data_IF_478831054363
#
_entry.id   IF_478831054363
#
_cell.length_a   1.000
_cell.length_b   1.000
_cell.length_c   1.000
_cell.angle_alpha   90.00
_cell.angle_beta   90.00
_cell.angle_gamma   90.00
#
_symmetry.space_group_name_H-M   'P 1'
#
loop_
_entity.id
_entity.type
_entity.pdbx_description
1 polymer ?
#
# COMPACT_ATOMS: atom_id res chain seq x y z
N UNK A 1 8.00 65.55 -3.38
CA UNK A 1 7.65 64.50 -4.02
C UNK A 1 8.77 63.07 -3.99
N UNK A 2 8.23 61.86 -3.83
CA UNK A 2 9.13 61.19 -3.68
C UNK A 2 9.56 60.61 -4.93
N UNK A 3 11.01 60.97 -5.06
CA UNK A 3 11.49 60.21 -6.48
C UNK A 3 11.50 58.40 -6.49
N UNK A 4 11.37 57.63 -7.90
CA UNK A 4 11.19 56.93 -8.17
C UNK A 4 12.14 55.87 -7.53
N UNK A 5 12.27 54.71 -6.99
CA UNK A 5 13.41 54.11 -6.61
C UNK A 5 14.28 53.49 -8.01
N UNK A 6 15.64 53.27 -8.12
CA UNK A 6 16.62 52.95 -8.94
C UNK A 6 16.53 51.86 -9.48
N UNK A 7 16.36 51.79 -10.70
CA UNK A 7 16.76 49.91 -11.13
C UNK A 7 18.09 49.32 -11.29
N UNK A 8 17.94 48.73 -11.46
CA UNK A 8 19.17 47.32 -11.29
C UNK A 8 19.55 47.79 -12.71
N UNK A 9 20.95 48.36 -13.44
CA UNK A 9 21.80 47.80 -14.69
C UNK A 9 21.57 46.83 -15.23
N UNK A 10 21.00 46.88 -16.83
CA UNK A 10 20.43 46.13 -17.87
C UNK A 10 21.70 45.15 -17.97
N UNK A 11 20.91 43.68 -18.21
CA UNK A 11 22.26 42.57 -18.80
C UNK A 11 23.08 41.79 -17.56
N UNK A 12 22.82 42.39 -16.47
CA UNK A 12 23.68 41.81 -14.62
C UNK A 12 22.67 40.46 -14.17
N UNK A 13 21.45 40.91 -14.37
CA UNK A 13 20.67 40.33 -13.55
C UNK A 13 19.62 39.57 -14.18
N UNK A 14 19.56 39.07 -15.51
CA UNK A 14 18.45 38.54 -15.56
C UNK A 14 17.40 39.48 -16.07
N UNK A 15 16.62 38.99 -17.46
CA UNK A 15 15.34 40.06 -17.76
C UNK A 15 14.52 39.89 -16.58
N UNK A 16 13.44 40.95 -16.46
CA UNK A 16 12.56 41.45 -15.43
C UNK A 16 11.48 40.09 -16.11
N UNK A 17 10.82 39.68 -14.98
CA UNK A 17 9.42 38.71 -15.34
C UNK A 17 8.73 39.56 -15.93
N UNK A 18 8.27 39.33 -17.44
CA UNK A 18 7.13 40.49 -17.87
C UNK A 18 5.75 39.72 -17.15
N UNK A 19 4.93 40.76 -17.22
CA UNK A 19 2.99 40.35 -16.75
C UNK A 19 2.75 38.53 -17.21
N UNK A 20 3.48 38.43 -18.55
CA UNK A 20 2.80 37.40 -19.37
C UNK A 20 3.86 36.33 -18.89
N UNK A 21 5.20 36.29 -18.69
CA UNK A 21 6.09 35.44 -18.06
C UNK A 21 5.35 35.05 -16.82
N UNK A 22 5.33 35.84 -16.17
CA UNK A 22 4.25 35.58 -14.18
C UNK A 22 2.97 34.99 -14.52
N UNK A 23 1.91 35.27 -15.85
CA UNK A 23 1.30 34.53 -16.25
C UNK A 23 1.22 32.95 -16.02
N UNK A 24 2.19 32.86 -16.84
CA UNK A 24 2.08 31.23 -17.56
C UNK A 24 2.98 30.44 -16.55
N UNK A 25 4.01 31.13 -15.28
CA UNK A 25 4.63 30.43 -14.46
C UNK A 25 3.27 30.23 -13.23
N UNK A 26 2.03 31.25 -13.08
CA UNK A 26 0.92 30.92 -12.13
C UNK A 26 0.42 29.57 -12.66
N UNK A 27 0.31 29.28 -14.41
CA UNK A 27 -0.84 28.95 -14.67
C UNK A 27 0.27 27.19 -14.89
N UNK A 28 1.19 27.56 -15.17
CA UNK A 28 2.08 26.48 -15.06
C UNK A 28 2.07 25.56 -13.73
N UNK A 29 2.56 26.13 -12.51
CA UNK A 29 2.31 26.09 -10.90
C UNK A 29 0.80 25.20 -10.49
N UNK A 30 -0.29 26.00 -11.20
CA UNK A 30 -1.50 25.35 -11.06
C UNK A 30 -2.04 24.43 -11.78
N UNK A 31 -1.19 24.14 -12.94
CA UNK A 31 -1.04 22.83 -13.40
C UNK A 31 -0.77 21.70 -12.75
N UNK A 32 0.40 22.02 -12.10
CA UNK A 32 1.34 20.90 -11.84
C UNK A 32 0.50 20.46 -10.21
N UNK A 33 0.14 21.20 -9.50
CA UNK A 33 -1.20 21.17 -8.38
C UNK A 33 -1.80 20.27 -8.60
N UNK A 34 -2.73 20.89 -10.30
CA UNK A 34 -4.18 19.71 -10.51
C UNK A 34 -3.54 18.41 -10.27
N UNK A 35 -2.52 18.45 -11.40
CA UNK A 35 -1.95 16.83 -11.76
C UNK A 35 -1.51 16.22 -9.96
N UNK A 36 -0.56 16.97 -9.72
CA UNK A 36 -0.62 16.10 -8.04
C UNK A 36 -1.88 15.91 -7.61
N UNK A 37 -2.61 16.79 -7.69
CA UNK A 37 -3.95 16.05 -6.78
C UNK A 37 -5.18 14.71 -7.27
N UNK A 38 -4.95 15.00 -8.95
CA UNK A 38 -5.18 14.08 -9.67
C UNK A 38 -4.48 12.65 -9.17
N UNK A 39 -3.34 12.54 -9.22
CA UNK A 39 -2.65 11.22 -9.28
C UNK A 39 -2.84 11.18 -7.60
N UNK A 40 -2.61 11.72 -6.57
CA UNK A 40 -3.12 11.36 -5.23
C UNK A 40 -4.48 11.13 -4.88
N UNK A 41 -5.51 11.69 -5.70
CA UNK A 41 -7.08 11.03 -6.11
C UNK A 41 -6.96 9.71 -6.30
N UNK A 42 -6.26 9.10 -7.51
CA UNK A 42 -6.03 8.25 -7.81
C UNK A 42 -5.46 7.15 -7.50
N UNK A 43 -3.96 7.20 -6.57
CA UNK A 43 -3.63 6.44 -5.37
C UNK A 43 -4.67 6.09 -4.56
N UNK A 44 -5.30 7.23 -3.78
CA UNK A 44 -6.03 7.09 -2.99
C UNK A 44 -7.14 6.17 -2.93
N UNK A 45 -7.68 5.84 -4.16
CA UNK A 45 -8.51 4.89 -4.11
C UNK A 45 -8.12 3.79 -4.03
N UNK A 46 -6.86 3.16 -4.54
CA UNK A 46 -6.36 1.77 -4.68
C UNK A 46 -6.49 1.33 -2.91
N UNK A 47 -6.44 2.39 -1.95
CA UNK A 47 -5.84 1.95 -0.57
C UNK A 47 -7.09 1.85 0.36
N UNK A 48 -8.28 2.28 0.07
CA UNK A 48 -9.48 2.20 0.62
C UNK A 48 -10.32 1.09 0.12
N UNK A 49 -9.82 0.45 -0.51
CA UNK A 49 -10.64 -0.84 -1.53
C UNK A 49 -10.49 -2.14 -0.82
N UNK A 50 -10.01 -2.33 0.31
CA UNK A 50 -9.60 -4.18 0.42
C UNK A 50 -10.91 -3.82 2.15
N UNK A 51 -12.06 -4.40 1.95
CA UNK A 51 -13.01 -4.85 2.68
C UNK A 51 -12.51 -5.86 4.36
N UNK A 52 -11.06 -6.47 3.35
CA UNK A 52 -10.81 -7.93 3.87
C UNK A 52 -9.14 -7.33 4.90
N UNK A 53 -9.63 -6.95 6.30
CA UNK A 53 -8.31 -6.83 6.90
C UNK A 53 -8.22 -8.15 7.87
N UNK A 54 -6.38 -8.45 7.89
CA UNK A 54 -5.82 -9.37 8.34
C UNK A 54 -4.90 -8.88 9.39
N UNK A 55 -4.87 -9.47 10.30
CA UNK A 55 -3.42 -9.55 11.33
C UNK A 55 -2.66 -10.98 11.57
N UNK A 56 -1.74 -10.85 11.71
CA UNK A 56 -1.00 -12.28 12.19
C UNK A 56 -0.64 -12.27 13.94
N UNK A 57 -1.21 -13.85 13.96
CA UNK A 57 -0.83 -13.94 15.34
C UNK A 57 0.02 -14.76 16.01
N UNK A 58 0.65 -15.82 15.15
CA UNK A 58 1.78 -16.14 15.28
C UNK A 58 2.03 -17.25 13.81
N UNK A 59 3.19 -17.90 14.27
CA UNK A 59 3.72 -18.98 13.62
C UNK A 59 4.26 -20.26 14.64
N UNK A 60 4.39 -21.56 13.81
CA UNK A 60 4.89 -23.09 14.51
C UNK A 60 6.00 -23.58 13.62
N UNK A 61 7.18 -23.30 13.77
CA UNK A 61 7.59 -24.20 11.97
C UNK A 61 7.86 -25.92 12.75
N UNK A 62 7.29 -26.32 12.09
CA UNK A 62 7.56 -28.35 12.62
C UNK A 62 7.88 -28.63 11.67
N UNK A 63 9.39 -28.58 11.49
CA UNK A 63 10.34 -29.10 10.78
C UNK A 63 10.77 -28.47 9.25
N UNK A 64 11.76 -28.72 8.64
CA UNK A 64 11.29 -28.55 7.31
C UNK A 64 10.42 -28.64 6.00
N UNK A 65 9.28 -29.36 6.39
CA UNK A 65 8.13 -30.36 5.86
C UNK A 65 6.72 -28.95 5.78
N UNK A 66 6.69 -28.12 6.41
CA UNK A 66 5.37 -27.85 7.13
C UNK A 66 5.82 -26.41 8.60
N UNK A 67 4.88 -25.47 8.27
CA UNK A 67 4.88 -24.35 8.81
C UNK A 67 2.94 -23.87 9.65
N UNK A 68 2.97 -24.52 10.96
CA UNK A 68 1.83 -24.00 10.97
C UNK A 68 1.59 -22.13 11.23
N UNK A 69 0.37 -21.27 11.13
CA UNK A 69 0.29 -20.32 10.82
C UNK A 69 -1.23 -19.89 11.31
N UNK A 70 -1.07 -18.94 12.34
CA UNK A 70 -2.55 -18.20 12.93
C UNK A 70 -2.26 -17.40 12.81
N UNK A 71 -3.64 -16.69 12.25
CA UNK A 71 -3.85 -15.40 11.86
C UNK A 71 -5.42 -14.69 12.00
N UNK A 72 -6.03 -13.55 12.90
CA UNK A 72 -7.09 -13.22 12.20
C UNK A 72 -7.79 -12.38 11.16
N UNK A 73 -8.64 -13.06 10.50
CA UNK A 73 -9.40 -12.15 9.46
C UNK A 73 -10.61 -11.91 9.80
N UNK A 74 -11.04 -10.21 9.09
CA UNK A 74 -12.04 -9.34 9.82
C UNK A 74 -12.59 -9.27 7.92
N UNK A 75 -13.80 -9.53 7.84
CA UNK A 75 -14.68 -9.69 6.65
C UNK A 75 -15.86 -9.23 7.26
N UNK A 76 -16.38 -8.57 6.57
CA UNK A 76 -18.37 -8.43 6.27
C UNK A 76 -18.94 -9.20 6.57
N UNK A 77 -19.98 -8.97 7.33
CA UNK A 77 -20.56 -10.05 7.72
C UNK A 77 -21.53 -11.08 6.47
N UNK A 78 -21.63 -12.16 6.31
CA UNK A 78 -21.71 -13.06 4.87
C UNK A 78 -20.93 -13.29 3.96
N UNK A 79 -19.65 -12.08 4.16
CA UNK A 79 -18.76 -12.39 3.06
C UNK A 79 -18.02 -13.62 3.40
N UNK A 80 -17.07 -14.23 1.96
CA UNK A 80 -15.93 -14.78 1.93
C UNK A 80 -15.25 -13.74 1.28
N UNK A 81 -13.73 -14.78 1.66
CA UNK A 81 -12.14 -14.36 1.65
C UNK A 81 -11.50 -15.34 0.98
N UNK A 82 -10.23 -14.99 0.54
CA UNK A 82 -9.08 -16.14 0.25
C UNK A 82 -8.03 -15.04 0.58
N UNK A 83 -7.55 -16.23 1.77
CA UNK A 83 -5.71 -15.62 2.35
C UNK A 83 -5.29 -16.31 1.87
N UNK A 84 -4.01 -15.46 1.09
CA UNK A 84 -3.10 -16.17 0.62
C UNK A 84 -1.44 -16.32 1.72
N UNK A 85 -1.43 -17.46 2.17
CA UNK A 85 -0.44 -17.22 3.56
C UNK A 85 0.96 -18.12 2.82
N UNK A 86 1.87 -17.43 3.63
CA UNK A 86 3.54 -17.41 2.90
C UNK A 86 4.20 -17.91 4.38
N UNK A 87 5.46 -19.19 3.63
CA UNK A 87 6.26 -19.23 4.87
C UNK A 87 7.33 -19.03 4.35
N UNK A 88 8.52 -17.94 5.22
CA UNK A 88 9.90 -17.71 4.11
C UNK A 88 10.90 -18.26 5.40
N UNK A 89 12.15 -18.38 4.23
CA UNK A 89 13.44 -18.41 4.78
C UNK A 89 14.09 -17.59 5.42
N UNK A 90 15.33 -17.93 6.17
CA UNK A 90 15.61 -17.02 6.66
C UNK A 90 16.52 -16.02 5.48
N UNK A 91 16.76 -15.74 4.40
CA UNK A 91 17.11 -15.34 3.47
C UNK A 91 15.34 -14.21 2.38
N UNK A 92 14.62 -14.44 3.28
CA UNK A 92 13.25 -14.28 3.14
C UNK A 92 12.74 -14.64 1.74
N UNK A 93 13.38 -15.80 1.51
CA UNK A 93 12.71 -16.89 -0.03
C UNK A 93 11.41 -17.52 0.56
N UNK A 94 10.39 -17.09 -0.34
CA UNK A 94 9.35 -18.12 -0.04
C UNK A 94 9.52 -19.12 -0.32
N UNK A 95 9.51 -20.42 0.62
CA UNK A 95 9.21 -21.52 0.58
C UNK A 95 8.13 -22.07 0.94
N UNK A 96 7.20 -21.69 0.71
CA UNK A 96 5.64 -22.42 1.28
C UNK A 96 5.07 -21.22 0.91
N UNK A 97 4.03 -21.47 0.44
CA UNK A 97 2.34 -21.15 0.08
C UNK A 97 1.31 -21.93 -0.03
N UNK A 98 -0.01 -21.61 0.60
CA UNK A 98 -1.27 -21.97 0.85
C UNK A 98 -2.31 -20.63 0.67
N UNK A 99 -3.12 -20.75 -0.31
CA UNK A 99 -4.43 -19.97 -0.50
C UNK A 99 -5.43 -20.17 0.42
N UNK A 100 -6.08 -19.83 1.75
CA UNK A 100 -6.93 -20.48 2.80
C UNK A 100 -8.79 -19.61 2.12
N UNK A 101 -9.16 -20.39 2.28
CA UNK A 101 -10.61 -20.10 1.89
C UNK A 101 -11.54 -20.01 2.89
N UNK A 102 -11.86 -18.49 3.13
CA UNK A 102 -11.91 -18.27 4.47
C UNK A 102 -13.79 -17.99 4.26
N UNK A 103 -14.36 -19.26 4.43
CA UNK A 103 -15.85 -18.84 4.10
C UNK A 103 -16.95 -17.61 5.02
N UNK A 104 -18.07 -17.88 4.32
CA UNK A 104 -18.89 -16.55 4.79
C UNK A 104 -18.98 -16.63 6.56
N UNK A 105 -19.23 -15.98 7.74
CA UNK A 105 -19.70 -16.08 8.80
C UNK A 105 -20.72 -14.56 9.79
N UNK A 106 -21.29 -15.25 10.41
CA UNK A 106 -22.22 -14.38 11.43
C UNK A 106 -21.15 -13.34 12.16
N UNK A 107 -19.74 -13.53 12.63
CA UNK A 107 -18.64 -12.54 13.19
C UNK A 107 -18.29 -11.79 12.00
N UNK A 108 -17.55 -11.09 12.70
CA UNK A 108 -16.77 -10.05 11.79
C UNK A 108 -15.21 -10.41 11.48
N UNK A 109 -14.61 -11.00 13.17
CA UNK A 109 -13.65 -11.48 13.14
C UNK A 109 -13.31 -12.52 13.81
N UNK A 110 -12.29 -13.35 12.57
CA UNK A 110 -12.30 -14.76 13.33
C UNK A 110 -10.58 -15.32 12.86
N UNK A 111 -10.53 -15.90 13.97
CA UNK A 111 -9.31 -16.82 14.05
C UNK A 111 -9.04 -18.19 13.19
N UNK A 112 -8.29 -18.14 12.58
CA UNK A 112 -7.72 -19.26 11.39
C UNK A 112 -6.55 -20.01 11.54
N UNK A 113 -6.14 -21.04 11.68
CA UNK A 113 -5.02 -21.59 11.61
C UNK A 113 -4.80 -22.41 10.85
N UNK A 114 -3.89 -22.65 10.26
CA UNK A 114 -3.47 -23.62 8.70
C UNK A 114 -2.12 -24.56 8.65
N UNK A 115 -2.03 -25.19 8.05
CA UNK A 115 -1.01 -25.42 8.13
C UNK A 115 -0.10 -25.55 7.16
N UNK A 116 0.77 -24.74 6.72
CA UNK A 116 1.11 -24.11 5.02
C UNK A 116 2.51 -25.62 4.77
N UNK A 117 2.41 -26.07 3.53
CA UNK A 117 3.82 -27.09 3.45
C UNK A 117 4.75 -26.25 2.86
N UNK A 118 6.13 -26.78 3.21
CA UNK A 118 7.53 -25.71 2.64
C UNK A 118 8.21 -27.04 2.17
N UNK A 119 9.24 -26.37 1.55
CA UNK A 119 10.11 -27.16 0.52
C UNK A 119 11.37 -27.07 1.14
N UNK A 120 11.41 -26.35 2.03
CA UNK A 120 12.81 -26.33 2.84
C UNK A 120 12.11 -25.44 4.17
N UNK A 121 13.23 -25.49 5.52
CA UNK A 121 13.18 -24.88 6.79
C UNK A 121 12.37 -23.27 6.60
N UNK A 122 11.33 -22.94 6.68
CA UNK A 122 10.96 -21.48 6.95
C UNK A 122 11.71 -21.36 8.20
N UNK A 123 11.41 -19.93 8.64
CA UNK A 123 11.80 -19.18 9.80
C UNK A 123 10.69 -18.27 10.04
N UNK A 124 9.54 -18.08 9.56
CA UNK A 124 8.16 -17.40 9.35
C UNK A 124 7.55 -17.76 8.98
N UNK A 125 6.24 -17.50 9.43
CA UNK A 125 4.41 -17.91 8.46
C UNK A 125 4.35 -16.18 9.01
N UNK A 126 3.52 -16.24 7.74
CA UNK A 126 2.76 -14.27 7.23
C UNK A 126 1.81 -15.14 6.48
N UNK A 127 0.23 -14.20 6.74
CA UNK A 127 -0.79 -13.53 5.35
C UNK A 127 0.05 -12.35 4.54
N UNK A 128 0.34 -12.78 3.30
CA UNK A 128 0.48 -11.97 2.18
C UNK A 128 -0.63 -11.05 2.03
N UNK A 129 -1.78 -11.94 1.78
CA UNK A 129 -3.21 -10.42 1.62
C UNK A 129 -4.14 -11.57 2.15
N UNK A 130 -5.34 -10.67 1.75
CA UNK A 130 -6.51 -11.44 1.74
C UNK A 130 -7.59 -10.65 0.93
N UNK A 131 -8.01 -11.52 -0.32
CA UNK A 131 -9.07 -10.89 -1.30
C UNK A 131 -10.40 -11.06 -0.84
N UNK A 132 -11.55 -10.35 -1.31
CA UNK A 132 -12.62 -10.87 -1.07
C UNK A 132 -13.43 -12.19 -2.02
N UNK A 133 -14.31 -12.95 -1.39
CA UNK A 133 -14.72 -13.69 -2.78
C UNK A 133 -16.25 -13.13 -3.38
N UNK A 134 -16.35 -13.13 -4.22
CA UNK A 134 -17.62 -12.58 -4.98
C UNK A 134 -18.03 -13.62 -4.67
#
# INVERSE_FOLDING_TARGET
>A
MVAPAPRPPAGRYGPEPTATTRRLQRLGLAAVVVVAMVVLAWIGTGVMRDPVLWQDVGYRVDGPASTEVTFDVTTPLGAAATCRVQALSSSYAQVGVLDVPVPPADTRTRRVTVTVPTVELAVTGVVQGCEPVD
#
